data_IF_332637910432
#
_entry.id   IF_332637910432
#
_cell.length_a   1.000
_cell.length_b   1.000
_cell.length_c   1.000
_cell.angle_alpha   90.00
_cell.angle_beta   90.00
_cell.angle_gamma   90.00
#
_symmetry.space_group_name_H-M   'P 1'
#
loop_
_entity.id
_entity.type
_entity.pdbx_description
1 polymer ?
#
# COMPACT_ATOMS: atom_id res chain seq x y z
N UNK A 1 19.35 -2.95 55.06
CA UNK A 1 20.09 -2.26 54.68
C UNK A 1 19.65 -2.23 53.18
N UNK A 2 19.36 -1.42 52.51
CA UNK A 2 18.72 -0.89 50.74
C UNK A 2 19.79 -1.70 50.07
N UNK A 3 19.41 -2.53 49.10
CA UNK A 3 19.95 -2.92 48.26
C UNK A 3 20.44 -1.91 47.33
N UNK A 4 21.58 -0.82 47.01
CA UNK A 4 22.19 -0.64 45.17
C UNK A 4 20.96 -1.72 44.31
N UNK A 5 20.66 -1.21 44.12
CA UNK A 5 20.38 -1.91 42.21
C UNK A 5 21.39 -0.89 41.46
N UNK A 6 22.24 -1.88 40.40
CA UNK A 6 22.73 -1.38 39.29
C UNK A 6 22.29 -1.33 38.03
N UNK A 7 22.49 0.36 37.32
CA UNK A 7 21.55 0.49 36.52
C UNK A 7 22.20 -0.66 34.93
N UNK A 8 21.21 -0.83 34.40
CA UNK A 8 22.31 -1.88 33.17
C UNK A 8 22.37 -1.22 32.42
N UNK A 9 23.35 -1.01 31.54
CA UNK A 9 24.49 -0.11 30.41
C UNK A 9 23.36 -0.22 29.12
N UNK A 10 22.68 0.86 28.41
CA UNK A 10 21.68 1.08 27.32
C UNK A 10 22.66 0.22 26.05
N UNK A 11 22.13 -0.36 25.45
CA UNK A 11 22.47 -0.24 24.25
C UNK A 11 21.45 -0.32 22.99
N UNK A 12 21.91 0.31 22.01
CA UNK A 12 21.25 1.26 21.07
C UNK A 12 20.63 -0.41 20.18
N UNK A 13 19.28 -0.53 19.26
CA UNK A 13 18.94 -0.81 18.53
C UNK A 13 20.16 -0.74 17.29
N UNK A 14 20.59 -2.04 16.76
CA UNK A 14 21.04 -2.02 15.39
C UNK A 14 20.02 -2.20 14.02
N UNK A 15 20.69 -1.70 13.15
CA UNK A 15 19.76 -1.71 11.51
C UNK A 15 21.02 -2.17 10.86
N UNK A 16 20.57 -2.92 9.76
CA UNK A 16 21.44 -4.03 8.83
C UNK A 16 20.45 -4.49 8.16
N UNK A 17 21.43 -3.30 6.68
CA UNK A 17 20.97 -3.52 5.09
C UNK A 17 21.30 -4.59 4.42
N UNK A 18 20.57 -5.45 3.85
CA UNK A 18 21.33 -6.14 2.61
C UNK A 18 20.73 -5.96 1.62
N UNK A 19 21.65 -5.87 0.43
CA UNK A 19 21.36 -5.38 -0.72
C UNK A 19 21.07 -6.83 -1.44
N UNK A 20 20.18 -7.18 -2.16
CA UNK A 20 19.54 -8.63 -2.77
C UNK A 20 19.88 -7.91 -4.09
N UNK A 21 20.63 -8.78 -5.10
CA UNK A 21 20.77 -8.62 -6.81
C UNK A 21 19.76 -9.58 -6.87
N UNK A 22 18.70 -8.90 -7.74
CA UNK A 22 17.95 -9.32 -8.54
C UNK A 22 17.98 -9.61 -9.78
N UNK A 23 17.42 -10.88 -10.95
CA UNK A 23 18.06 -10.91 -12.05
C UNK A 23 17.47 -9.90 -12.70
N UNK A 24 18.03 -9.41 -13.91
CA UNK A 24 17.78 -8.49 -15.23
C UNK A 24 16.80 -9.08 -15.87
N UNK A 25 15.34 -8.52 -15.56
CA UNK A 25 14.44 -9.05 -17.18
C UNK A 25 13.21 -8.13 -16.78
N UNK A 26 12.71 -7.75 -17.84
CA UNK A 26 11.03 -7.21 -18.12
C UNK A 26 10.56 -8.23 -17.18
N UNK A 27 9.90 -7.80 -16.14
CA UNK A 27 8.97 -8.45 -15.42
C UNK A 27 7.55 -8.38 -15.95
N UNK A 28 7.63 -9.25 -17.29
CA UNK A 28 6.44 -9.14 -18.05
C UNK A 28 5.56 -9.99 -17.63
N UNK A 29 4.15 -9.35 -16.60
CA UNK A 29 3.59 -10.12 -16.68
C UNK A 29 3.15 -10.12 -14.74
N UNK A 30 4.20 -9.13 -13.60
CA UNK A 30 4.32 -9.16 -12.60
C UNK A 30 2.90 -8.29 -11.79
N UNK A 31 2.43 -7.22 -12.69
CA UNK A 31 0.85 -6.81 -12.57
C UNK A 31 0.19 -6.89 -13.91
N UNK A 32 -0.43 -7.06 -13.56
CA UNK A 32 -1.90 -6.84 -14.97
C UNK A 32 -3.21 -6.29 -13.90
N UNK A 33 -2.95 -4.86 -14.29
CA UNK A 33 -4.07 -3.67 -13.65
C UNK A 33 -5.22 -3.51 -14.68
N UNK A 34 -6.39 -4.33 -14.43
CA UNK A 34 -7.73 -4.18 -14.80
C UNK A 34 -8.34 -3.18 -14.47
N UNK A 35 -8.54 -2.37 -14.71
CA UNK A 35 -9.20 -0.61 -13.66
C UNK A 35 -10.73 -0.95 -13.99
N UNK A 36 -11.51 -1.96 -14.65
CA UNK A 36 -12.26 -2.63 -14.94
C UNK A 36 -13.28 -3.42 -13.77
N UNK A 37 -14.34 -4.31 -14.37
CA UNK A 37 -14.96 -5.01 -13.84
C UNK A 37 -14.55 -6.81 -14.72
N UNK A 38 -15.00 -7.71 -14.12
CA UNK A 38 -14.82 -8.79 -14.84
C UNK A 38 -15.52 -9.16 -16.32
N UNK A 39 -16.43 -8.00 -16.05
CA UNK A 39 -17.24 -8.13 -18.09
C UNK A 39 -16.74 -6.74 -19.23
N UNK A 40 -16.07 -6.29 -18.32
CA UNK A 40 -15.67 -4.89 -18.87
C UNK A 40 -13.93 -4.31 -18.31
N UNK A 41 -13.07 -5.02 -18.56
CA UNK A 41 -12.07 -4.69 -18.08
C UNK A 41 -10.63 -3.61 -17.54
N UNK A 42 -10.93 -2.99 -19.23
CA UNK A 42 -10.58 -2.02 -19.86
C UNK A 42 -11.34 -0.89 -19.58
N UNK A 43 -12.46 -0.56 -19.13
CA UNK A 43 -13.43 0.47 -19.05
C UNK A 43 -12.93 0.20 -17.24
N UNK A 44 -12.88 1.66 -16.60
CA UNK A 44 -12.66 2.14 -15.53
C UNK A 44 -13.98 1.91 -14.72
N UNK A 45 -14.41 1.35 -13.93
CA UNK A 45 -15.54 1.51 -12.94
C UNK A 45 -15.79 2.72 -11.97
N UNK A 46 -16.66 3.62 -12.01
CA UNK A 46 -16.76 4.76 -11.52
C UNK A 46 -17.80 4.12 -10.37
N UNK A 47 -16.88 3.75 -9.29
CA UNK A 47 -17.86 3.68 -7.74
C UNK A 47 -17.51 5.57 -7.77
N UNK A 48 -18.37 6.24 -7.90
CA UNK A 48 -17.95 7.51 -7.14
C UNK A 48 -17.99 7.56 -5.80
N UNK A 49 -17.40 7.99 -4.98
CA UNK A 49 -17.67 7.87 -3.37
C UNK A 49 -18.35 8.39 -2.61
N UNK A 50 -18.95 9.51 -3.61
CA UNK A 50 -20.46 10.36 -3.49
C UNK A 50 -21.72 9.70 -3.58
N UNK A 51 -21.48 8.64 -4.27
CA UNK A 51 -23.01 7.75 -4.86
C UNK A 51 -23.26 6.97 -3.33
N UNK A 52 -23.49 7.35 -2.30
CA UNK A 52 -24.16 6.82 -1.38
C UNK A 52 -25.32 7.41 -1.33
N UNK A 53 -26.68 6.50 -1.88
CA UNK A 53 -28.08 6.93 -2.32
C UNK A 53 -28.33 8.46 -2.74
N UNK A 54 -28.78 8.29 -4.00
CA UNK A 54 -29.57 8.74 -4.83
C UNK A 54 -29.34 10.38 -5.09
N UNK A 55 -29.11 10.87 -6.14
CA UNK A 55 -29.00 12.32 -6.37
C UNK A 55 -28.21 12.32 -7.77
N UNK A 56 -29.23 12.37 -9.19
CA UNK A 56 -28.53 12.73 -10.39
C UNK A 56 -28.08 14.48 -10.38
N UNK A 57 -26.82 14.13 -10.37
CA UNK A 57 -25.76 15.56 -10.63
C UNK A 57 -26.46 15.91 -12.16
N UNK A 58 -27.52 16.81 -12.30
CA UNK A 58 -27.76 17.73 -13.27
C UNK A 58 -26.43 18.53 -13.95
N UNK A 59 -25.83 18.35 -14.29
CA UNK A 59 -25.01 19.49 -15.14
C UNK A 59 -25.73 20.79 -15.85
N UNK A 60 -26.10 21.43 -15.28
CA UNK A 60 -26.91 22.32 -16.50
C UNK A 60 -25.86 23.40 -16.77
N UNK A 61 -26.06 23.93 -17.91
CA UNK A 61 -25.43 24.62 -18.92
C UNK A 61 -25.74 26.49 -18.19
#
# INVERSE_FOLDING_TARGET
MKKKEKRKKYSPPQMEVMYIEMEEGIASGSATVNPGDIQNPNTPDIEDWNIVNGGEGTTEI
#
